data_IF_089553703829
#
_entry.id   IF_089553703829
#
_cell.length_a   1.000
_cell.length_b   1.000
_cell.length_c   1.000
_cell.angle_alpha   90.00
_cell.angle_beta   90.00
_cell.angle_gamma   90.00
#
_symmetry.space_group_name_H-M   'P 1'
#
loop_
_entity.id
_entity.type
_entity.pdbx_description
1 polymer ?
#
# COMPACT_ATOMS: atom_id res chain seq x y z
N UNK A 1 -2.32 -14.45 -1.41
CA UNK A 1 -2.12 -13.86 -1.96
C UNK A 1 -3.53 -12.78 -2.38
N UNK A 2 -3.83 -11.33 -2.05
CA UNK A 2 -4.69 -10.36 -2.64
C UNK A 2 -4.11 -9.65 -3.59
N UNK A 3 -5.11 -8.61 -4.59
CA UNK A 3 -4.68 -7.83 -4.90
C UNK A 3 -5.35 -6.63 -4.82
N UNK A 4 -4.65 -5.94 -3.26
CA UNK A 4 -5.32 -4.87 -2.91
C UNK A 4 -5.21 -3.36 -3.94
N UNK A 5 -6.38 -3.10 -4.29
CA UNK A 5 -6.46 -1.80 -4.92
C UNK A 5 -5.89 -0.69 -4.34
N UNK A 6 -4.82 0.26 -5.10
CA UNK A 6 -3.75 1.19 -4.48
C UNK A 6 -4.61 2.08 -4.49
N UNK A 7 -5.27 2.44 -5.54
CA UNK A 7 -6.54 3.81 -5.14
C UNK A 7 -7.84 2.67 -4.92
N UNK A 8 -8.61 3.15 -3.36
CA UNK A 8 -9.61 2.54 -3.22
C UNK A 8 -11.09 2.25 -4.30
N UNK A 9 -11.16 1.11 -4.44
CA UNK A 9 -12.35 0.39 -5.79
C UNK A 9 -13.68 2.01 -5.41
N UNK A 10 -13.84 2.25 -4.20
CA UNK A 10 -14.96 3.24 -4.47
C UNK A 10 -14.51 4.60 -4.93
N UNK A 11 -13.05 4.81 -4.84
CA UNK A 11 -12.46 6.48 -5.43
C UNK A 11 -11.79 6.12 -6.61
N UNK A 12 -11.95 4.73 -7.57
CA UNK A 12 -11.55 5.03 -8.96
C UNK A 12 -12.65 4.53 -9.67
N UNK A 13 -12.01 5.45 -10.93
CA UNK A 13 -13.19 5.48 -12.05
C UNK A 13 -12.98 3.94 -12.56
N UNK A 14 -14.03 3.57 -13.87
CA UNK A 14 -14.36 2.23 -14.35
C UNK A 14 -12.90 1.90 -15.01
N UNK A 15 -11.74 2.86 -15.54
CA UNK A 15 -10.40 2.42 -16.12
C UNK A 15 -9.53 2.06 -15.11
N UNK A 16 -9.74 2.77 -14.11
CA UNK A 16 -8.44 2.45 -12.86
C UNK A 16 -8.90 0.95 -12.18
N UNK A 17 -10.14 0.82 -11.98
CA UNK A 17 -10.91 -0.23 -11.61
C UNK A 17 -10.11 -1.54 -12.00
N UNK A 18 -9.50 -1.66 -13.39
CA UNK A 18 -9.64 -2.06 -14.51
C UNK A 18 -7.83 -2.46 -14.91
N UNK A 19 -7.76 -1.11 -14.37
CA UNK A 19 -5.69 -0.87 -14.44
C UNK A 19 -5.43 -2.36 -13.58
N UNK A 20 -4.00 -2.84 -14.26
CA UNK A 20 -3.25 -3.36 -13.66
C UNK A 20 -2.35 -2.94 -13.16
N UNK A 21 -1.94 -1.90 -13.08
CA UNK A 21 -0.83 -0.96 -12.07
C UNK A 21 -1.35 -0.43 -11.04
N UNK A 22 -3.45 -0.36 -11.11
CA UNK A 22 -3.41 -0.07 -9.52
C UNK A 22 -3.85 -1.32 -8.51
N UNK A 23 -2.97 -2.45 -8.61
CA UNK A 23 -3.42 -3.47 -8.01
C UNK A 23 -1.82 -3.48 -7.30
N UNK A 24 -1.67 -3.92 -5.92
CA UNK A 24 -0.55 -4.26 -5.85
C UNK A 24 -0.52 -5.83 -4.84
N UNK A 25 0.18 -6.91 -5.00
CA UNK A 25 -0.11 -8.28 -4.65
C UNK A 25 1.14 -7.98 -3.26
N UNK A 26 -0.06 -8.68 -2.26
CA UNK A 26 0.06 -8.26 -0.79
C UNK A 26 -0.70 -10.14 -0.28
N UNK A 27 0.20 -10.16 1.13
CA UNK A 27 -0.41 -11.23 1.58
C UNK A 27 -1.29 -10.63 2.70
N UNK A 28 -2.70 -11.20 3.44
CA UNK A 28 -3.64 -10.77 3.86
C UNK A 28 -3.65 -10.00 4.94
N UNK A 29 -2.77 -10.27 5.62
CA UNK A 29 -1.77 -9.18 7.24
C UNK A 29 -1.92 -7.96 6.51
N UNK A 30 -0.73 -7.79 5.42
CA UNK A 30 -0.51 -6.83 5.37
C UNK A 30 -1.34 -5.84 4.01
N UNK A 31 -2.28 -6.90 3.28
CA UNK A 31 -3.65 -5.71 2.41
C UNK A 31 -3.98 -5.10 3.38
N UNK A 32 -4.64 -6.06 4.70
CA UNK A 32 -5.68 -5.27 5.97
C UNK A 32 -4.99 -3.82 6.11
N UNK A 33 -3.80 -4.48 6.76
CA UNK A 33 -3.24 -2.94 7.50
C UNK A 33 -2.81 -1.65 6.03
N UNK A 34 -2.58 -2.52 5.06
CA UNK A 34 -2.88 -0.77 4.12
C UNK A 34 -3.80 -0.51 3.21
N UNK A 35 -5.09 -1.54 3.29
CA UNK A 35 -6.36 -0.99 3.21
C UNK A 35 -6.60 -0.08 4.28
N UNK A 36 -6.31 -0.52 5.83
CA UNK A 36 -6.81 0.41 7.10
C UNK A 36 -5.88 1.67 6.44
N UNK A 37 -5.00 1.62 6.15
CA UNK A 37 -3.82 3.30 5.83
C UNK A 37 -3.09 3.19 6.88
N UNK A 38 -2.37 2.27 7.41
CA UNK A 38 -1.55 1.81 8.50
C UNK A 38 -0.25 1.32 8.33
N UNK A 39 -0.10 1.07 6.84
CA UNK A 39 1.02 0.63 5.96
C UNK A 39 0.82 1.37 4.17
N UNK A 40 1.71 1.77 3.63
CA UNK A 40 1.99 2.61 2.30
C UNK A 40 3.29 2.46 1.79
N UNK A 41 3.20 2.56 0.65
CA UNK A 41 4.81 2.29 0.33
C UNK A 41 5.06 3.33 -0.68
N UNK A 42 6.54 3.71 -0.45
CA UNK A 42 7.37 5.26 -1.08
C UNK A 42 7.61 5.08 -3.00
N UNK A 43 7.68 5.70 -3.47
CA UNK A 43 8.13 5.53 -5.53
C UNK A 43 9.51 4.38 -4.98
N UNK A 44 10.13 4.44 -4.23
CA UNK A 44 11.29 3.57 -4.01
C UNK A 44 11.09 2.28 -3.94
N UNK A 45 9.19 1.86 -3.70
CA UNK A 45 9.16 0.41 -3.15
C UNK A 45 9.60 0.09 -1.48
N UNK A 46 10.14 1.24 -0.54
CA UNK A 46 10.10 1.09 0.62
C UNK A 46 9.03 1.22 1.32
N UNK A 47 8.49 0.38 1.81
CA UNK A 47 7.33 0.30 3.41
C UNK A 47 7.61 1.65 3.87
N UNK A 48 6.46 2.21 3.89
CA UNK A 48 6.04 2.89 5.43
C UNK A 48 5.12 2.95 6.30
N UNK A 49 5.17 2.98 7.58
CA UNK A 49 4.07 3.09 8.75
C UNK A 49 3.91 3.45 9.43
N UNK A 50 2.60 3.92 9.51
CA UNK A 50 1.88 4.64 9.98
C UNK A 50 2.18 5.27 11.81
N UNK A 51 2.37 6.06 12.17
CA UNK A 51 2.83 6.54 13.48
C UNK A 51 1.88 6.33 14.66
N UNK A 52 0.45 5.88 14.31
CA UNK A 52 -0.33 5.15 14.90
C UNK A 52 -0.10 3.69 15.53
N UNK A 53 0.57 2.99 14.46
CA UNK A 53 1.40 1.62 14.93
C UNK A 53 2.31 1.60 16.09
N UNK A 54 2.12 0.90 17.35
CA UNK A 54 3.35 0.82 18.29
C UNK A 54 4.31 -0.10 17.57
N UNK A 55 6.03 0.13 18.34
CA UNK A 55 6.96 -0.55 17.98
C UNK A 55 6.82 -2.19 18.02
N UNK A 56 5.95 -2.33 19.57
CA UNK A 56 5.60 -3.82 19.66
C UNK A 56 4.78 -4.62 18.74
N UNK A 57 3.54 -3.72 17.74
CA UNK A 57 2.85 -4.30 17.37
C UNK A 57 3.51 -4.26 15.33
N UNK A 58 4.67 -3.56 14.92
CA UNK A 58 5.63 -3.42 14.36
C UNK A 58 6.20 -4.79 14.37
N UNK A 59 6.68 -5.37 15.47
CA UNK A 59 7.28 -6.09 15.46
C UNK A 59 6.57 -7.37 15.56
N UNK A 60 5.54 -7.85 15.92
CA UNK A 60 4.12 -8.87 15.73
C UNK A 60 4.08 -9.01 14.43
N UNK A 61 3.62 -7.84 13.25
CA UNK A 61 3.79 -7.94 11.96
C UNK A 61 5.00 -7.72 11.56
N UNK A 62 5.85 -7.93 11.92
CA UNK A 62 7.26 -8.26 11.28
C UNK A 62 7.58 -6.93 10.13
N UNK A 63 7.10 -5.18 10.63
CA UNK A 63 7.24 -4.28 9.10
C UNK A 63 8.25 -3.62 9.34
N UNK A 64 9.59 -4.46 9.44
CA UNK A 64 10.96 -3.50 10.08
C UNK A 64 11.98 -3.55 8.25
N UNK A 65 11.99 -2.50 7.74
CA UNK A 65 12.95 -2.42 6.40
C UNK A 65 12.06 -3.83 5.39
N UNK A 66 10.80 -3.40 5.17
CA UNK A 66 10.32 -4.20 4.08
C UNK A 66 10.47 -3.58 3.01
N UNK A 67 10.54 -3.82 1.78
CA UNK A 67 10.23 -3.76 0.29
C UNK A 67 9.51 -4.21 -0.40
N UNK A 68 9.39 -3.83 -1.54
CA UNK A 68 8.68 -4.17 -2.73
C UNK A 68 9.83 -4.85 -3.32
N UNK A 69 9.28 -6.29 -3.81
CA UNK A 69 10.38 -7.40 -4.53
C UNK A 69 10.80 -6.75 -5.63
N UNK A 70 9.90 -5.84 -6.34
CA UNK A 70 10.49 -5.17 -7.83
C UNK A 70 10.33 -3.62 -7.73
N UNK A 71 11.13 -2.92 -8.16
CA UNK A 71 10.43 -1.18 -8.57
C UNK A 71 9.35 -1.37 -9.04
N UNK A 72 8.21 -0.39 -8.59
CA UNK A 72 6.82 -0.40 -9.12
C UNK A 72 7.32 0.57 -10.28
N UNK A 73 6.44 0.13 -10.76
CA UNK A 73 6.28 1.09 -12.64
C UNK A 73 5.44 2.63 -12.33
N UNK A 74 5.84 3.52 -13.12
CA UNK A 74 5.49 4.51 -12.87
C UNK A 74 4.07 5.02 -12.72
N UNK A 75 3.07 4.13 -13.35
CA UNK A 75 1.37 4.35 -13.14
C UNK A 75 1.09 4.17 -11.35
N UNK A 76 1.92 2.94 -11.11
CA UNK A 76 1.67 2.39 -9.75
C UNK A 76 2.26 3.04 -8.56
N UNK A 77 3.02 4.16 -9.22
CA UNK A 77 4.27 5.23 -8.09
C UNK A 77 3.24 6.01 -8.15
N UNK A 78 1.97 6.47 -9.39
CA UNK A 78 1.31 7.47 -9.11
C UNK A 78 -0.21 7.20 -7.91
N UNK A 79 -0.66 5.82 -8.32
CA UNK A 79 -1.56 5.08 -7.88
C UNK A 79 -1.31 5.89 -5.89
N UNK A 80 0.22 5.06 -6.06
CA UNK A 80 0.94 5.12 -4.53
C UNK A 80 0.79 6.77 -3.87
N UNK A 81 0.85 7.39 -4.76
CA UNK A 81 1.24 8.73 -4.23
C UNK A 81 -0.43 9.25 -3.63
N UNK A 82 -1.45 8.79 -4.67
CA UNK A 82 -2.54 8.79 -4.00
C UNK A 82 -3.32 8.33 -2.38
N UNK A 83 -2.95 7.08 -2.71
CA UNK A 83 -2.97 6.21 -1.41
C UNK A 83 -2.33 7.27 -0.48
N UNK A 84 -0.82 7.43 -0.83
CA UNK A 84 -0.18 8.37 0.84
C UNK A 84 -1.06 9.65 1.16
N UNK A 85 -2.05 9.95 -0.09
CA UNK A 85 -2.18 11.53 0.04
C UNK A 85 -3.80 11.31 0.90
N UNK A 86 -4.40 10.22 0.33
CA UNK A 86 -6.13 10.11 1.00
C UNK A 86 -6.26 9.08 1.70
N UNK A 87 -5.38 7.79 2.00
CA UNK A 87 -5.61 6.56 2.51
C UNK A 87 -4.78 6.29 3.61
N UNK A 88 -2.91 6.53 3.73
CA UNK A 88 -2.66 6.30 4.84
C UNK A 88 -2.96 7.47 5.84
N UNK A 89 -2.38 6.94 6.91
CA UNK A 89 -2.55 7.68 8.09
C UNK A 89 -1.40 8.12 8.47
N UNK A 90 -1.16 9.13 8.39
CA UNK A 90 0.12 9.51 9.25
C UNK A 90 0.85 9.18 10.48
#
# INVERSE_FOLDING_TARGET
IRASHIKPWKDANDKERLDPYNGLPLIASLDALFDAGLISFKSSGEMITSSSLSESEKEIFGLHELFLTMQPHEKTISYLAYHRENVFKE
#
